data_IF_740889687179
#
_entry.id   IF_740889687179
#
_cell.length_a   1.000
_cell.length_b   1.000
_cell.length_c   1.000
_cell.angle_alpha   90.00
_cell.angle_beta   90.00
_cell.angle_gamma   90.00
#
_symmetry.space_group_name_H-M   'P 1'
#
loop_
_entity.id
_entity.type
_entity.pdbx_description
1 polymer ?
#
# COMPACT_ATOMS: atom_id res chain seq x y z
N UNK A 1 2.20 -15.96 57.97
CA UNK A 1 3.51 -14.96 56.59
C UNK A 1 3.24 -15.61 55.24
N UNK A 2 1.79 -14.84 54.22
CA UNK A 2 1.34 -16.24 53.47
C UNK A 2 2.13 -15.73 51.79
N UNK A 3 2.70 -16.46 51.69
CA UNK A 3 3.20 -16.92 50.18
C UNK A 3 2.84 -15.91 49.30
N UNK A 4 2.75 -14.26 48.90
CA UNK A 4 2.24 -14.08 47.56
C UNK A 4 3.48 -14.81 46.25
N UNK A 5 2.50 -15.79 45.60
CA UNK A 5 2.89 -16.28 44.30
C UNK A 5 2.87 -15.07 43.43
N UNK A 6 4.04 -14.90 42.71
CA UNK A 6 4.44 -14.13 41.33
C UNK A 6 3.03 -14.83 40.37
N UNK A 7 2.39 -14.09 40.55
CA UNK A 7 1.52 -14.42 39.13
C UNK A 7 2.65 -14.67 37.71
N UNK A 8 2.91 -15.08 36.98
CA UNK A 8 3.90 -15.26 35.73
C UNK A 8 2.51 -14.34 35.25
N UNK A 9 2.86 -13.25 34.60
CA UNK A 9 1.94 -13.00 33.06
C UNK A 9 2.27 -14.10 31.96
N UNK A 10 1.08 -15.08 32.06
CA UNK A 10 0.97 -15.60 30.77
C UNK A 10 0.53 -14.51 30.13
N UNK A 11 0.86 -13.66 29.42
CA UNK A 11 0.50 -12.99 28.26
C UNK A 11 -0.24 -13.98 27.18
N UNK A 12 -1.74 -13.81 27.41
CA UNK A 12 -2.61 -14.54 26.69
C UNK A 12 -2.42 -14.59 25.26
N UNK A 13 -1.72 -15.09 24.23
CA UNK A 13 -1.49 -15.00 23.33
C UNK A 13 -2.83 -14.64 22.13
N UNK A 14 -2.76 -13.57 22.05
CA UNK A 14 -4.24 -13.27 21.28
C UNK A 14 -3.92 -13.31 19.36
N UNK A 15 -4.24 -14.05 18.97
CA UNK A 15 -4.31 -14.33 17.78
C UNK A 15 -4.72 -12.98 17.12
N UNK A 16 -3.53 -12.83 16.25
CA UNK A 16 -3.73 -11.77 15.00
C UNK A 16 -4.56 -11.66 14.11
N UNK A 17 -5.60 -11.02 13.44
CA UNK A 17 -5.63 -11.23 11.85
C UNK A 17 -5.25 -9.68 11.59
N UNK A 18 -4.07 -10.07 10.57
CA UNK A 18 -3.57 -8.96 9.81
C UNK A 18 -4.02 -8.71 8.48
N UNK A 19 -4.33 -7.50 8.02
CA UNK A 19 -5.20 -6.76 6.88
C UNK A 19 -4.46 -7.63 5.55
N UNK A 20 -5.92 -8.43 4.86
CA UNK A 20 -5.13 -8.90 3.35
C UNK A 20 -4.54 -7.72 2.54
N UNK A 21 -3.81 -8.29 1.40
CA UNK A 21 -3.45 -7.07 0.30
C UNK A 21 -3.60 -7.54 -0.98
N UNK A 22 -4.66 -6.95 -1.69
CA UNK A 22 -4.26 -7.26 -3.46
C UNK A 22 -3.17 -6.57 -3.89
N UNK A 23 -2.15 -6.88 -4.44
CA UNK A 23 -1.17 -6.22 -5.44
C UNK A 23 -1.32 -6.75 -6.56
N UNK A 24 -1.40 -5.52 -7.38
CA UNK A 24 -1.84 -5.06 -8.56
C UNK A 24 -0.45 -4.36 -9.35
N UNK A 25 0.32 -5.10 -10.39
CA UNK A 25 1.51 -4.81 -10.72
C UNK A 25 1.98 -5.29 -11.88
N UNK A 26 2.18 -4.16 -13.03
CA UNK A 26 2.77 -3.82 -14.25
C UNK A 26 4.49 -4.38 -14.47
N UNK A 27 5.18 -5.19 -13.43
CA UNK A 27 6.31 -5.72 -13.65
C UNK A 27 6.28 -6.84 -12.84
N UNK A 28 6.34 -8.79 -13.27
CA UNK A 28 6.19 -9.57 -13.19
C UNK A 28 7.35 -9.92 -11.76
N UNK A 29 8.43 -9.37 -12.01
CA UNK A 29 9.53 -9.42 -11.38
C UNK A 29 9.02 -9.05 -9.73
N UNK A 30 9.05 -7.80 -10.01
CA UNK A 30 9.34 -6.94 -8.51
C UNK A 30 7.53 -7.50 -8.15
N UNK A 31 6.71 -8.04 -8.50
CA UNK A 31 5.61 -8.64 -7.78
C UNK A 31 5.51 -9.62 -6.75
N UNK A 32 6.84 -10.75 -7.91
CA UNK A 32 7.33 -11.81 -7.00
C UNK A 32 7.75 -11.32 -5.80
N UNK A 33 9.20 -10.61 -6.60
CA UNK A 33 9.22 -10.15 -5.16
C UNK A 33 8.67 -9.70 -4.16
N UNK A 34 7.46 -8.78 -4.24
CA UNK A 34 6.88 -8.25 -3.08
C UNK A 34 5.75 -9.23 -2.31
N UNK A 35 5.55 -10.62 -3.02
CA UNK A 35 4.57 -11.55 -2.96
C UNK A 35 5.41 -12.25 -1.91
N UNK A 36 6.91 -12.60 -1.95
CA UNK A 36 7.91 -12.87 -1.30
C UNK A 36 7.76 -12.02 0.12
N UNK A 37 7.85 -11.07 0.20
CA UNK A 37 8.39 -10.13 1.53
C UNK A 37 7.20 -10.32 2.32
N UNK A 38 5.97 -10.10 1.51
CA UNK A 38 4.53 -10.42 2.87
C UNK A 38 4.52 -11.38 2.88
N UNK A 39 4.93 -12.63 2.31
CA UNK A 39 5.12 -13.86 2.75
C UNK A 39 5.69 -14.27 4.44
N UNK A 40 6.85 -13.68 4.24
CA UNK A 40 7.69 -13.65 5.28
C UNK A 40 7.52 -12.92 6.73
N UNK A 41 6.57 -11.91 6.60
CA UNK A 41 5.81 -11.22 6.83
C UNK A 41 4.80 -11.57 7.83
N UNK A 42 4.65 -12.97 7.25
CA UNK A 42 3.21 -13.73 7.83
C UNK A 42 2.07 -12.88 7.37
N UNK A 43 1.88 -11.99 5.96
CA UNK A 43 0.65 -10.91 5.69
C UNK A 43 0.32 -11.77 4.52
N UNK A 44 -0.97 -12.10 4.38
CA UNK A 44 -2.07 -12.69 3.52
C UNK A 44 -1.89 -11.29 2.09
N UNK A 45 -1.40 -12.02 1.11
CA UNK A 45 -1.25 -10.94 0.15
C UNK A 45 -1.91 -11.86 -1.70
N UNK A 46 -2.53 -11.58 -2.31
CA UNK A 46 -3.02 -11.99 -3.70
C UNK A 46 -2.45 -11.18 -4.83
N UNK A 47 -1.45 -11.60 -5.41
CA UNK A 47 -1.04 -10.80 -6.79
C UNK A 47 -1.27 -10.65 -7.95
N UNK A 48 -1.58 -10.35 -8.73
CA UNK A 48 -2.05 -9.98 -10.24
C UNK A 48 -1.21 -9.42 -10.93
N UNK A 49 -0.36 -9.79 -12.01
CA UNK A 49 0.19 -9.48 -12.82
C UNK A 49 -0.43 -8.51 -14.01
N UNK A 50 -0.61 -7.03 -14.29
CA UNK A 50 -1.49 -6.68 -15.17
C UNK A 50 -0.31 -5.34 -15.68
N UNK A 51 -0.85 -4.65 -16.87
CA UNK A 51 -0.49 -3.29 -17.61
C UNK A 51 -1.19 -2.44 -16.85
N UNK A 52 -0.66 -1.21 -16.83
CA UNK A 52 -1.60 0.03 -16.26
C UNK A 52 -2.57 -0.09 -16.68
N UNK A 53 -2.77 0.12 -17.96
CA UNK A 53 -4.18 0.24 -18.82
C UNK A 53 -5.08 -0.59 -18.55
N UNK A 54 -4.81 -1.96 -18.42
CA UNK A 54 -5.19 -3.15 -18.01
C UNK A 54 -5.95 -3.39 -16.72
N UNK A 55 -4.97 -2.81 -15.77
CA UNK A 55 -5.39 -2.68 -14.13
C UNK A 55 -6.98 -2.23 -14.79
N UNK A 56 -7.44 -0.63 -14.61
CA UNK A 56 -8.24 0.24 -14.47
C UNK A 56 -9.22 -0.46 -15.20
N UNK A 57 -9.73 -1.32 -16.24
CA UNK A 57 -10.80 -2.38 -16.28
C UNK A 57 -10.88 -2.78 -15.96
N UNK A 58 -10.49 -4.09 -15.23
CA UNK A 58 -10.47 -4.91 -14.12
C UNK A 58 -10.27 -4.46 -12.79
N UNK A 59 -10.10 -3.76 -12.74
CA UNK A 59 -9.63 -3.40 -10.74
C UNK A 59 -11.43 -4.16 -9.92
N UNK A 60 -12.12 -3.48 -10.58
CA UNK A 60 -13.71 -3.27 -9.94
C UNK A 60 -13.30 -4.89 -9.71
N UNK A 61 -13.48 -5.89 -10.43
CA UNK A 61 -13.38 -6.96 -10.78
C UNK A 61 -13.07 -7.88 -8.97
N UNK A 62 -11.72 -7.90 -9.53
CA UNK A 62 -10.87 -8.39 -8.77
C UNK A 62 -10.96 -8.06 -7.25
N UNK A 63 -11.51 -6.27 -7.01
CA UNK A 63 -11.60 -6.15 -5.53
C UNK A 63 -12.93 -6.77 -5.10
N UNK A 64 -13.93 -7.06 -6.06
CA UNK A 64 -15.07 -7.71 -5.49
C UNK A 64 -14.86 -9.24 -4.94
N UNK A 65 -13.75 -9.86 -5.79
CA UNK A 65 -13.69 -11.00 -5.94
C UNK A 65 -12.75 -11.46 -4.72
N UNK A 66 -12.12 -10.29 -4.63
CA UNK A 66 -11.27 -10.74 -3.32
C UNK A 66 -10.89 -9.85 -2.07
N UNK A 67 -12.11 -8.99 -2.51
CA UNK A 67 -12.41 -8.41 -0.84
C UNK A 67 -11.21 -7.53 -0.32
N UNK A 68 -10.21 -6.94 -0.68
CA UNK A 68 -9.19 -6.39 0.41
C UNK A 68 -9.32 -5.82 0.87
N UNK A 69 -9.03 -5.71 2.14
CA UNK A 69 -8.17 -4.42 2.94
C UNK A 69 -7.57 -3.54 2.79
N UNK A 70 -6.90 -3.72 1.57
CA UNK A 70 -5.74 -2.84 1.21
C UNK A 70 -4.97 -3.42 0.03
N UNK A 71 -5.47 -2.34 -0.96
CA UNK A 71 -4.88 -2.63 -2.71
C UNK A 71 -3.74 -1.62 -3.04
N UNK A 72 -2.41 -2.16 -3.21
CA UNK A 72 -1.22 -1.84 -4.25
C UNK A 72 -1.52 -2.28 -5.45
N UNK A 73 -1.44 -1.03 -5.93
CA UNK A 73 -1.69 -0.92 -7.63
C UNK A 73 0.11 -0.06 -7.95
N UNK A 74 1.13 -1.39 -8.75
CA UNK A 74 2.10 -0.49 -9.22
C UNK A 74 2.55 -1.08 -10.31
N UNK A 75 3.57 -0.36 -11.24
CA UNK A 75 4.29 -0.46 -12.29
C UNK A 75 4.61 0.00 -12.80
N UNK A 76 4.96 0.37 -13.95
CA UNK A 76 5.73 1.78 -14.70
C UNK A 76 5.47 3.12 -15.25
N UNK A 77 6.09 4.43 -14.45
CA UNK A 77 5.71 5.67 -15.19
C UNK A 77 7.18 6.34 -15.42
N UNK A 78 6.78 7.16 -16.21
CA UNK A 78 8.01 7.92 -16.51
C UNK A 78 7.45 9.51 -16.72
N UNK A 79 8.22 10.16 -16.12
CA UNK A 79 8.03 12.15 -16.33
C UNK A 79 9.64 12.58 -17.03
N UNK A 80 9.13 13.03 -18.14
CA UNK A 80 9.74 13.97 -19.35
C UNK A 80 10.68 15.08 -18.61
N UNK A 81 10.75 15.42 -17.39
CA UNK A 81 10.96 16.75 -16.58
C UNK A 81 10.08 18.11 -17.54
N UNK A 82 9.29 18.01 -18.22
CA UNK A 82 8.85 19.38 -19.03
C UNK A 82 8.32 20.33 -18.01
N UNK A 83 7.80 19.51 -17.07
CA UNK A 83 6.58 20.56 -15.78
C UNK A 83 5.81 19.80 -14.97
N UNK A 84 6.34 19.47 -13.39
CA UNK A 84 5.83 18.30 -12.76
C UNK A 84 4.42 18.65 -12.44
N UNK A 85 3.29 19.57 -12.92
CA UNK A 85 2.10 19.83 -12.95
C UNK A 85 1.35 19.37 -13.84
N UNK A 86 1.72 19.34 -15.11
CA UNK A 86 1.64 19.01 -16.08
C UNK A 86 1.02 17.33 -16.84
N UNK A 87 -0.18 16.60 -16.00
CA UNK A 87 0.10 15.20 -16.30
C UNK A 87 0.22 14.79 -17.87
N UNK A 88 0.37 15.57 -18.69
CA UNK A 88 1.00 14.88 -20.27
C UNK A 88 2.52 14.47 -20.10
N UNK A 89 3.45 15.19 -19.36
CA UNK A 89 4.47 14.87 -18.98
C UNK A 89 4.77 13.73 -18.49
N UNK A 90 3.68 12.43 -18.27
CA UNK A 90 3.86 11.22 -17.16
C UNK A 90 2.79 10.60 -18.50
N UNK A 91 3.82 9.15 -18.35
CA UNK A 91 3.15 8.49 -19.40
C UNK A 91 1.84 7.61 -18.66
N UNK A 92 1.63 7.18 -17.52
CA UNK A 92 1.27 6.14 -17.12
C UNK A 92 0.59 6.49 -15.27
N UNK A 93 0.26 7.97 -15.17
CA UNK A 93 0.08 8.74 -14.08
C UNK A 93 -1.37 9.11 -14.38
N UNK A 94 -1.62 8.99 -15.28
CA UNK A 94 -3.35 8.86 -15.74
C UNK A 94 -4.00 7.92 -15.47
N UNK A 95 -3.11 6.46 -15.90
CA UNK A 95 -4.26 5.12 -15.51
C UNK A 95 -4.02 4.98 -14.50
N UNK A 96 -2.84 4.81 -13.14
CA UNK A 96 -3.05 4.97 -11.59
C UNK A 96 -3.88 6.16 -10.95
N UNK A 97 -4.63 7.53 -11.97
CA UNK A 97 -5.55 7.97 -11.63
C UNK A 97 -6.39 7.69 -11.69
N UNK A 98 -7.42 7.19 -12.61
CA UNK A 98 -8.06 6.68 -12.91
C UNK A 98 -8.65 5.33 -12.13
N UNK A 99 -7.47 4.65 -11.98
CA UNK A 99 -7.73 3.69 -11.35
C UNK A 99 -8.26 3.43 -9.64
N UNK A 100 -7.41 4.42 -9.32
CA UNK A 100 -7.84 5.13 -7.87
C UNK A 100 -9.20 5.67 -7.31
N UNK A 101 -9.30 6.32 -8.87
CA UNK A 101 -11.10 7.04 -8.45
C UNK A 101 -11.87 5.99 -8.56
N UNK A 102 -11.99 4.85 -9.28
CA UNK A 102 -12.98 3.78 -9.46
C UNK A 102 -12.66 3.21 -8.68
N UNK A 103 -11.44 2.67 -7.68
CA UNK A 103 -11.72 2.21 -6.45
C UNK A 103 -12.63 2.83 -5.42
N UNK A 104 -12.51 4.28 -5.15
CA UNK A 104 -13.26 5.29 -4.39
C UNK A 104 -14.67 5.28 -4.81
N UNK A 105 -15.05 4.96 -5.99
CA UNK A 105 -16.45 4.98 -6.52
C UNK A 105 -17.38 3.68 -5.47
N UNK A 106 -16.26 2.77 -5.11
CA UNK A 106 -16.95 1.67 -4.47
C UNK A 106 -16.60 1.80 -3.01
N UNK A 107 -15.36 2.54 -2.48
CA UNK A 107 -15.20 2.01 -1.24
C UNK A 107 -14.25 3.67 -0.72
N UNK A 108 -14.38 3.81 0.49
CA UNK A 108 -14.35 5.08 1.19
C UNK A 108 -12.67 4.68 1.55
N UNK A 109 -12.10 5.91 2.31
CA UNK A 109 -10.53 6.14 2.49
C UNK A 109 -10.35 5.04 3.44
N UNK A 110 -11.27 4.82 4.47
CA UNK A 110 -10.61 4.07 5.80
C UNK A 110 -11.40 2.66 5.51
N UNK A 111 -12.27 2.29 4.32
CA UNK A 111 -12.57 1.17 4.61
C UNK A 111 -11.74 0.41 3.90
N UNK A 112 -10.81 0.54 2.57
CA UNK A 112 -9.99 -0.08 1.93
C UNK A 112 -8.65 0.87 1.67
N UNK A 113 -7.49 0.69 2.52
CA UNK A 113 -6.37 1.68 1.84
C UNK A 113 -5.90 1.36 0.70
N UNK A 114 -5.52 2.31 -0.33
CA UNK A 114 -5.01 2.70 -1.49
C UNK A 114 -3.39 3.09 -1.57
N UNK A 115 -2.87 2.12 -2.52
CA UNK A 115 -1.41 2.26 -2.17
C UNK A 115 -1.09 2.47 -3.88
N UNK A 116 -0.23 3.82 -4.69
CA UNK A 116 -0.65 3.71 -5.81
C UNK A 116 1.12 4.65 -6.47
N UNK A 117 1.09 3.84 -8.10
CA UNK A 117 2.26 4.82 -8.47
C UNK A 117 3.19 4.03 -9.01
N UNK A 118 4.46 4.50 -9.62
CA UNK A 118 5.33 3.88 -9.78
C UNK A 118 6.71 5.18 -9.64
N UNK A 119 7.84 4.36 -9.87
CA UNK A 119 8.99 5.22 -10.29
C UNK A 119 8.56 6.71 -10.99
N UNK A 120 8.64 7.73 -10.79
CA UNK A 120 8.28 9.21 -11.51
C UNK A 120 6.95 9.72 -11.75
N UNK A 121 5.78 9.01 -10.87
CA UNK A 121 4.67 9.12 -10.67
C UNK A 121 4.00 10.94 -10.47
N UNK A 122 3.10 10.76 -10.47
CA UNK A 122 2.66 13.17 -10.18
C UNK A 122 2.26 12.04 -8.88
N UNK A 123 2.62 12.19 -7.79
CA UNK A 123 2.49 11.80 -6.57
C UNK A 123 0.78 12.87 -5.84
N UNK A 124 1.10 13.96 -6.44
CA UNK A 124 0.23 15.06 -5.65
C UNK A 124 -1.38 14.65 -5.92
N UNK A 125 -1.28 14.34 -7.44
CA UNK A 125 -2.64 14.00 -8.06
C UNK A 125 -3.06 12.31 -7.74
N UNK A 126 -2.31 11.23 -7.76
CA UNK A 126 -2.90 10.35 -7.19
C UNK A 126 -3.28 10.46 -5.56
N UNK A 127 -2.47 11.28 -5.09
CA UNK A 127 -3.24 11.85 -3.33
C UNK A 127 -4.18 12.59 -3.67
N UNK A 128 -4.46 13.57 -4.61
CA UNK A 128 -5.73 14.15 -4.82
C UNK A 128 -6.85 13.69 -5.31
N UNK A 129 -6.65 12.57 -5.72
CA UNK A 129 -7.49 11.11 -6.51
C UNK A 129 -8.24 10.32 -5.18
N UNK A 130 -7.49 10.56 -4.14
CA UNK A 130 -7.70 9.69 -3.19
C UNK A 130 -7.13 8.34 -2.62
N UNK A 131 -5.70 8.40 -3.08
CA UNK A 131 -4.86 7.01 -3.22
C UNK A 131 -4.34 7.33 -1.14
N UNK A 132 -4.13 6.63 -0.42
CA UNK A 132 -3.90 6.56 0.85
C UNK A 132 -2.32 6.93 0.97
N UNK A 133 -1.43 6.42 0.23
CA UNK A 133 -0.13 6.30 -0.32
C UNK A 133 0.16 6.19 -1.73
N UNK A 134 1.15 7.32 -2.13
CA UNK A 134 1.58 7.29 -3.27
C UNK A 134 3.17 7.00 -3.29
N UNK A 135 3.62 6.46 -4.52
CA UNK A 135 5.01 6.65 -4.72
C UNK A 135 5.20 7.98 -5.31
N UNK A 136 6.92 8.17 -5.31
CA UNK A 136 7.86 9.10 -5.87
C UNK A 136 7.44 10.39 -5.76
N UNK A 137 6.82 10.63 -4.38
CA UNK A 137 7.15 12.76 -4.02
C UNK A 137 7.77 13.46 -5.31
N UNK A 138 9.38 12.63 -5.40
CA UNK A 138 10.03 13.92 -5.35
C UNK A 138 10.31 13.33 -7.02
N UNK A 139 9.97 12.62 -7.79
CA UNK A 139 10.28 11.92 -8.90
C UNK A 139 11.39 11.60 -9.57
N UNK A 140 11.44 10.39 -8.41
CA UNK A 140 13.26 9.71 -8.52
C UNK A 140 12.75 8.42 -8.61
N UNK A 141 13.52 7.41 -9.40
CA UNK A 141 13.06 5.92 -9.19
C UNK A 141 13.44 5.54 -7.96
N UNK A 142 12.21 5.15 -7.35
CA UNK A 142 12.13 4.33 -6.20
C UNK A 142 12.92 2.67 -6.32
N UNK A 143 13.19 2.09 -5.02
CA UNK A 143 13.50 0.79 -5.32
C UNK A 143 12.11 -0.28 -4.53
N UNK A 144 12.51 -1.10 -5.01
CA UNK A 144 11.42 -2.49 -5.61
C UNK A 144 10.97 -2.72 -4.29
N UNK A 145 10.71 -2.16 -2.94
CA UNK A 145 9.85 -2.34 -1.94
C UNK A 145 8.94 -1.53 -1.23
N UNK A 146 8.98 -0.44 -1.60
CA UNK A 146 8.80 1.10 -1.17
C UNK A 146 6.83 0.73 -0.63
N UNK A 147 6.03 0.28 -1.45
CA UNK A 147 4.94 0.41 -1.30
C UNK A 147 4.76 -0.97 -0.67
N UNK A 148 5.41 -2.39 -0.67
CA UNK A 148 5.21 -3.63 -0.16
C UNK A 148 5.67 -2.99 1.07
N UNK A 149 6.52 -2.49 1.70
CA UNK A 149 6.84 -1.96 3.58
C UNK A 149 5.26 -0.74 3.66
N UNK A 150 5.01 -0.22 3.31
CA UNK A 150 4.01 0.58 3.40
C UNK A 150 2.81 -0.37 3.76
N UNK A 151 2.40 -1.25 2.90
CA UNK A 151 1.27 -2.14 2.74
C UNK A 151 1.62 -3.15 4.41
N UNK A 152 2.70 -3.50 4.38
CA UNK A 152 2.91 -4.90 5.80
C UNK A 152 2.66 -4.13 6.94
N UNK A 153 2.87 -2.31 6.84
CA UNK A 153 2.79 -1.49 8.31
C UNK A 153 1.56 -1.64 8.28
N UNK A 154 0.60 -0.95 6.96
CA UNK A 154 -0.94 -0.88 7.39
C UNK A 154 -1.31 -1.86 8.12
N UNK A 155 -1.01 -3.34 7.33
CA UNK A 155 -1.72 -4.52 7.34
C UNK A 155 -1.46 -5.02 9.02
N UNK A 156 -0.06 -4.81 9.42
CA UNK A 156 -0.06 -4.99 11.01
C UNK A 156 0.00 -3.88 11.92
N UNK A 157 -0.94 -2.78 11.76
CA UNK A 157 -1.32 -1.48 12.60
C UNK A 157 -2.85 -1.72 12.96
N UNK A 158 -3.28 -1.85 14.58
CA UNK A 158 -4.18 -2.08 14.75
C UNK A 158 -5.27 -1.27 13.70
N UNK A 159 -6.41 -1.91 13.59
CA UNK A 159 -7.78 -0.80 13.01
C UNK A 159 -8.18 0.56 13.58
N UNK A 160 -7.73 0.71 14.94
CA UNK A 160 -8.29 1.82 15.77
C UNK A 160 -6.75 2.81 16.03
N UNK A 161 -6.02 2.40 15.08
CA UNK A 161 -4.54 3.30 15.17
C UNK A 161 -3.81 3.81 13.82
N UNK A 162 -3.65 5.17 14.10
CA UNK A 162 -3.13 5.35 12.85
C UNK A 162 -1.98 5.08 12.76
N UNK A 163 -0.94 4.55 11.54
CA UNK A 163 0.19 4.03 10.90
C UNK A 163 1.06 5.26 11.20
N UNK A 164 2.30 4.76 11.87
CA UNK A 164 3.36 5.28 12.23
C UNK A 164 4.12 5.22 11.23
N UNK A 165 4.02 5.93 9.80
CA UNK A 165 5.01 6.23 9.19
C UNK A 165 6.29 6.41 8.97
N UNK A 166 6.77 7.05 9.87
CA UNK A 166 8.15 7.42 10.34
C UNK A 166 8.82 6.46 10.88
N UNK A 167 8.01 5.63 11.50
CA UNK A 167 8.89 4.28 11.93
C UNK A 167 9.20 3.26 10.83
N UNK A 168 8.87 3.54 9.62
CA UNK A 168 9.22 2.38 8.05
C UNK A 168 9.55 3.20 7.59
N UNK A 169 10.19 4.79 7.08
CA UNK A 169 10.95 5.60 6.20
C UNK A 169 11.83 5.49 6.23
N UNK A 170 12.94 5.01 7.63
CA UNK A 170 14.23 4.29 7.60
C UNK A 170 14.46 3.26 6.50
N UNK A 171 13.48 2.23 6.48
CA UNK A 171 13.53 1.54 5.78
C UNK A 171 13.58 1.29 3.94
N UNK A 172 13.08 3.03 3.97
CA UNK A 172 12.46 3.20 2.59
C UNK A 172 13.96 3.87 2.28
N UNK A 173 14.21 3.12 0.77
CA UNK A 173 15.46 4.37 -0.12
C UNK A 173 15.03 5.84 -0.37
N UNK A 174 15.41 6.45 -0.03
CA UNK A 174 15.20 7.80 -0.16
C UNK A 174 14.06 8.84 0.72
N UNK A 175 13.82 7.55 1.39
CA UNK A 175 12.30 8.27 2.65
C UNK A 175 11.09 8.57 1.65
N UNK A 176 11.18 10.02 2.22
CA UNK A 176 10.05 10.36 1.84
C UNK A 176 9.96 11.18 0.62
N UNK A 177 11.31 10.87 -0.18
CA UNK A 177 11.10 11.20 -1.59
C UNK A 177 10.58 10.19 -2.53
N UNK A 178 10.84 9.34 -1.86
CA UNK A 178 10.28 7.77 -2.53
C UNK A 178 8.78 7.32 -2.11
N UNK A 179 8.12 7.90 -1.19
CA UNK A 179 7.10 7.41 -0.81
C UNK A 179 6.58 8.54 0.24
N UNK A 180 5.02 8.67 0.18
CA UNK A 180 4.43 9.52 0.78
C UNK A 180 3.09 9.18 1.32
N UNK A 181 2.28 9.99 1.99
CA UNK A 181 1.10 9.81 1.93
C UNK A 181 0.01 10.51 2.99
N UNK A 182 -1.58 10.45 3.27
CA UNK A 182 -1.98 11.00 4.22
C UNK A 182 -1.87 9.87 5.49
N UNK A 183 -2.66 10.47 6.54
CA UNK A 183 -2.60 10.16 7.58
C UNK A 183 -3.89 9.14 7.29
N UNK A 184 -3.59 7.59 8.19
CA UNK A 184 -4.38 6.23 7.62
C UNK A 184 -4.56 5.38 8.85
N UNK A 185 -5.64 5.01 9.06
CA UNK A 185 -5.64 3.99 10.10
C UNK A 185 -5.10 2.27 9.57
N UNK A 186 -4.82 1.59 10.33
CA UNK A 186 -4.07 0.29 10.71
C UNK A 186 -5.35 -0.76 9.92
N UNK A 187 -5.20 -1.65 9.69
CA UNK A 187 -6.06 -3.23 9.09
C UNK A 187 -6.10 -3.92 10.27
N UNK A 188 -5.43 -4.51 11.20
CA UNK A 188 -5.22 -5.58 12.09
C UNK A 188 -5.78 -4.99 13.21
N UNK A 189 -6.86 -6.69 13.31
CA UNK A 189 -7.82 -7.26 14.33
C UNK A 189 -7.48 -7.85 15.38
N UNK A 190 -8.47 -8.23 16.58
CA UNK A 190 -7.73 -9.03 17.67
C UNK A 190 -8.72 -10.69 17.68
N UNK A 191 -8.80 -11.46 17.35
CA UNK A 191 -9.71 -12.60 17.79
C UNK A 191 -10.38 -12.79 19.10
N UNK A 192 -10.97 -12.40 19.21
CA UNK A 192 -11.81 -12.58 20.74
C UNK A 192 -11.99 -13.94 21.39
#
# INVERSE_FOLDING_TARGET
>A
MERIKRIRSTRDKRTVLFGRILHIDGDTKFLESCLKLYKEMNVFAQGIHLTERSVKEKIVQYITEVTPDIIVVTGHDSYNQQGKADLNNYENSRNFIDTVRLIRKHYGMDEVVVIAGACASHFEALIASGANFASSPGRISTHTYDPAIVAIKVATTGFNRIVDFESIVKYIENGRAAIGGVETYGKMRLLL
#
